data_IF_642944054514
#
_entry.id   IF_642944054514
#
_cell.length_a   1.000
_cell.length_b   1.000
_cell.length_c   1.000
_cell.angle_alpha   90.00
_cell.angle_beta   90.00
_cell.angle_gamma   90.00
#
_symmetry.space_group_name_H-M   'P 1'
#
loop_
_entity.id
_entity.type
_entity.pdbx_description
1 polymer ?
#
# COMPACT_ATOMS: atom_id res chain seq x y z
N UNK A 1 10.47 36.23 -2.22
CA UNK A 1 9.67 35.34 -2.34
C UNK A 1 10.02 33.87 -1.70
N UNK A 2 8.85 32.91 -1.44
CA UNK A 2 9.26 31.67 -0.71
C UNK A 2 8.62 30.56 -1.84
N UNK A 3 9.57 29.35 -2.38
CA UNK A 3 9.05 28.91 -3.74
C UNK A 3 8.27 28.20 -2.98
N UNK A 4 6.99 27.74 -3.36
CA UNK A 4 6.17 26.64 -2.79
C UNK A 4 6.69 25.39 -2.98
N UNK A 5 6.95 24.83 -3.56
CA UNK A 5 7.75 23.49 -3.79
C UNK A 5 8.68 22.94 -3.33
N UNK A 6 8.90 23.70 -2.01
CA UNK A 6 10.25 23.36 -1.48
C UNK A 6 10.12 21.44 -0.98
N UNK A 7 10.61 20.92 -1.57
CA UNK A 7 10.56 19.59 -0.88
C UNK A 7 11.36 19.03 0.00
N UNK A 8 10.58 19.00 0.66
CA UNK A 8 12.00 18.45 2.11
C UNK A 8 12.35 17.17 1.65
N UNK A 9 13.47 16.74 1.33
CA UNK A 9 14.00 16.24 0.62
C UNK A 9 14.14 14.58 1.11
N UNK A 10 13.30 13.89 2.24
CA UNK A 10 13.04 12.97 2.60
C UNK A 10 11.78 12.09 2.82
N UNK A 11 11.08 11.79 2.31
CA UNK A 11 9.61 11.26 2.77
C UNK A 11 9.93 10.14 3.20
N UNK A 12 9.38 10.25 4.55
CA UNK A 12 9.48 8.50 5.53
C UNK A 12 8.96 7.41 4.78
N UNK A 13 9.49 6.00 5.31
CA UNK A 13 8.52 4.97 4.82
C UNK A 13 7.58 4.96 5.24
N UNK A 14 7.19 5.41 6.35
CA UNK A 14 5.68 5.22 7.28
C UNK A 14 4.89 5.99 6.19
N UNK A 15 4.97 7.09 5.21
CA UNK A 15 4.42 7.40 4.30
C UNK A 15 4.43 6.88 3.04
N UNK A 16 4.98 5.68 2.32
CA UNK A 16 5.22 4.99 1.17
C UNK A 16 3.99 3.80 1.10
N UNK A 17 3.33 4.09 0.42
CA UNK A 17 2.64 2.85 -0.13
C UNK A 17 2.80 2.18 -1.44
N UNK A 18 2.19 1.00 -1.74
CA UNK A 18 2.76 0.30 -2.70
C UNK A 18 1.55 -0.31 -3.09
N UNK A 19 1.53 -0.09 -4.27
CA UNK A 19 -0.37 -0.88 -5.12
C UNK A 19 0.54 -2.37 -5.56
N UNK A 20 -0.59 -3.12 -4.54
CA UNK A 20 -0.72 -4.95 -4.86
C UNK A 20 -1.61 -5.01 -4.73
N UNK A 21 -1.80 -6.13 -6.36
CA UNK A 21 -2.89 -6.85 -6.90
C UNK A 21 -2.77 -8.06 -6.26
N UNK A 22 -3.95 -8.45 -6.71
CA UNK A 22 -4.46 -9.95 -6.85
C UNK A 22 -3.76 -10.46 -7.76
N UNK A 23 -3.35 -12.05 -7.36
CA UNK A 23 -3.63 -12.88 -6.33
C UNK A 23 -2.52 -12.28 -5.18
N UNK A 24 -1.47 -11.63 -5.31
CA UNK A 24 -0.25 -11.52 -4.38
C UNK A 24 -0.97 -10.63 -3.05
N UNK A 25 -2.04 -9.75 -2.95
CA UNK A 25 -2.66 -9.29 -1.81
C UNK A 25 -3.44 -10.50 -0.98
N UNK A 26 -3.71 -11.38 -1.19
CA UNK A 26 -4.24 -12.11 -0.61
C UNK A 26 -3.51 -12.64 0.75
N UNK A 27 -2.20 -13.15 0.61
CA UNK A 27 -1.81 -13.64 2.11
C UNK A 27 -1.92 -12.34 3.30
N UNK A 28 -1.60 -11.31 2.81
CA UNK A 28 -1.90 -9.89 3.56
C UNK A 28 -3.18 -9.64 4.09
N UNK A 29 -4.10 -10.31 3.67
CA UNK A 29 -5.61 -9.64 3.70
C UNK A 29 -5.94 -10.73 5.01
N UNK A 30 -4.89 -11.88 5.63
CA UNK A 30 -5.60 -12.65 6.60
C UNK A 30 -4.53 -11.71 8.21
N UNK A 31 -3.58 -10.40 7.43
CA UNK A 31 -3.18 -10.20 8.64
C UNK A 31 -4.04 -8.57 9.69
N UNK A 32 -4.12 -8.50 10.53
CA UNK A 32 -4.63 -7.86 11.70
C UNK A 32 -4.90 -6.83 11.08
N UNK A 33 -3.95 -6.07 10.83
CA UNK A 33 -3.82 -4.42 10.12
C UNK A 33 -3.98 -4.22 9.13
N UNK A 34 -4.62 -5.27 8.26
CA UNK A 34 -4.81 -4.91 6.42
C UNK A 34 -6.00 -3.87 6.50
N UNK A 35 -7.35 -4.48 6.91
CA UNK A 35 -8.57 -3.94 6.91
C UNK A 35 -8.03 -2.32 7.68
N UNK A 36 -7.43 -1.79 8.69
CA UNK A 36 -7.25 -0.73 9.15
C UNK A 36 -5.89 0.20 8.09
N UNK A 37 -5.17 -0.14 7.27
CA UNK A 37 -3.78 0.32 6.65
C UNK A 37 -4.36 0.30 5.68
N UNK A 38 -4.65 -0.66 4.95
CA UNK A 38 -4.64 -0.74 3.06
C UNK A 38 -5.90 0.08 2.40
N UNK A 39 -5.38 0.64 1.43
CA UNK A 39 -6.26 1.36 0.74
C UNK A 39 -6.74 0.57 -0.41
N UNK A 40 -7.85 0.67 -0.51
CA UNK A 40 -8.53 -0.55 -1.43
C UNK A 40 -8.84 0.63 -3.11
N UNK A 41 -8.16 0.00 -4.09
CA UNK A 41 -7.45 0.59 -5.01
C UNK A 41 -8.76 0.38 -5.97
N UNK A 42 -9.74 1.19 -6.52
CA UNK A 42 -10.91 1.01 -7.04
C UNK A 42 -10.87 2.10 -8.34
N UNK A 43 -10.28 1.28 -9.20
CA UNK A 43 -10.26 2.27 -10.65
C UNK A 43 -11.77 2.21 -11.19
N UNK A 44 -11.90 3.50 -11.50
CA UNK A 44 -13.94 3.53 -11.70
C UNK A 44 -13.91 3.22 -13.22
N UNK A 45 -12.96 3.02 -14.10
CA UNK A 45 -13.14 2.32 -15.31
C UNK A 45 -12.89 1.34 -15.70
N UNK A 46 -13.38 -0.02 -15.86
CA UNK A 46 -13.36 -1.44 -16.64
C UNK A 46 -12.52 -2.42 -15.14
N UNK A 47 -12.84 -2.43 -13.63
CA UNK A 47 -12.55 -3.67 -13.07
C UNK A 47 -13.52 -5.02 -13.51
N UNK A 48 -12.82 -5.39 -14.55
CA UNK A 48 -13.34 -6.99 -14.55
C UNK A 48 -13.59 -7.39 -13.04
N UNK A 49 -14.75 -7.55 -12.32
CA UNK A 49 -14.90 -7.91 -10.51
C UNK A 49 -13.83 -8.68 -10.14
N UNK A 50 -12.51 -9.42 -10.45
CA UNK A 50 -11.59 -10.03 -9.91
C UNK A 50 -10.46 -9.55 -9.67
N UNK A 51 -10.46 -8.15 -9.95
CA UNK A 51 -8.79 -7.41 -9.84
C UNK A 51 -8.77 -6.42 -8.91
N UNK A 52 -8.86 -6.87 -7.52
CA UNK A 52 -8.70 -6.11 -6.01
C UNK A 52 -7.72 -5.98 -6.05
N UNK A 53 -6.83 -4.62 -6.11
CA UNK A 53 -5.48 -4.23 -6.02
C UNK A 53 -6.02 -3.34 -4.60
N UNK A 54 -5.11 -3.44 -3.86
CA UNK A 54 -4.47 -2.15 -2.87
C UNK A 54 -3.59 -1.42 -2.28
N UNK A 55 -3.31 -0.32 -1.94
CA UNK A 55 -2.32 0.05 -1.53
C UNK A 55 -1.58 -0.29 -0.40
N UNK A 56 -0.53 -0.86 -0.07
CA UNK A 56 -0.47 -1.24 0.78
C UNK A 56 0.49 -0.96 1.72
N UNK A 57 0.93 -0.19 2.96
CA UNK A 57 2.17 0.27 3.74
C UNK A 57 3.35 0.01 3.47
N UNK A 58 4.66 0.47 3.06
CA UNK A 58 5.94 -0.04 2.47
C UNK A 58 5.97 -0.87 4.03
N UNK A 59 5.96 -0.19 4.92
CA UNK A 59 6.73 -0.60 6.18
C UNK A 59 6.38 -1.82 6.55
N UNK A 60 4.79 -2.38 6.09
CA UNK A 60 3.77 -3.54 6.80
C UNK A 60 4.24 -4.49 6.06
N UNK A 61 5.14 -4.26 4.86
CA UNK A 61 5.62 -5.33 3.84
C UNK A 61 7.23 -5.37 4.22
N UNK A 62 7.87 -4.55 4.84
CA UNK A 62 9.04 -5.39 5.62
C UNK A 62 8.89 -5.62 6.99
N UNK A 63 7.93 -5.61 7.82
CA UNK A 63 7.63 -6.43 8.80
C UNK A 63 6.90 -7.79 8.49
N UNK A 64 5.80 -7.98 7.87
CA UNK A 64 5.33 -8.88 7.24
C UNK A 64 6.77 -10.05 6.49
N UNK A 65 7.63 -9.64 5.58
CA UNK A 65 8.53 -10.26 5.27
C UNK A 65 9.54 -10.95 6.41
N UNK A 66 9.79 -9.97 7.33
CA UNK A 66 10.63 -10.04 8.38
C UNK A 66 9.94 -11.75 9.60
N UNK A 67 8.53 -12.01 9.05
CA UNK A 67 7.60 -12.92 10.05
C UNK A 67 8.10 -14.07 9.35
N UNK A 68 8.37 -14.06 8.20
CA UNK A 68 8.29 -15.19 7.31
C UNK A 68 9.87 -15.51 7.25
N UNK A 69 11.04 -15.43 8.20
CA UNK A 69 12.30 -15.45 8.23
C UNK A 69 12.70 -15.86 9.58
#
# INVERSE_FOLDING_TARGET
MNNPYQFSNATSVDELYVLIKWPFVQELMEEDWFRAECILYQSFDEQEYLDSAYFVPLKRLYEFKEQEG
#
